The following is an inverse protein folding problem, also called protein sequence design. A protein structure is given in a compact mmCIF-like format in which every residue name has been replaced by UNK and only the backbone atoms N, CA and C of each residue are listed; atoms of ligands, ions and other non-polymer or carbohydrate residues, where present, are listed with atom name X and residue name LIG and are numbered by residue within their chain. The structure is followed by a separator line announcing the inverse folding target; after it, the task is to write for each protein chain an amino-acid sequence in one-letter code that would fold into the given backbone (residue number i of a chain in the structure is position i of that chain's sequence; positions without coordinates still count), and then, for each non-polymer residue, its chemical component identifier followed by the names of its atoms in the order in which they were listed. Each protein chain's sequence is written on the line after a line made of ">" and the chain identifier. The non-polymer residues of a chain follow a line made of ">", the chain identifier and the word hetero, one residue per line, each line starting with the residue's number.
data_IF_517453454488
#
_entry.id   IF_517453454488
#
_cell.length_a   1.000
_cell.length_b   1.000
_cell.length_c   1.000
_cell.angle_alpha   90.00
_cell.angle_beta   90.00
_cell.angle_gamma   90.00
#
_symmetry.space_group_name_H-M   'P 1'
#
loop_
_entity.id
_entity.type
_entity.pdbx_description
1 polymer ?
#
# COMPACT_ATOMS: atom_id res chain seq x y z
N UNK A 1 25.01 -43.82 20.06
CA UNK A 1 24.10 -44.89 20.80
C UNK A 1 23.90 -43.53 21.88
N UNK A 2 24.24 -42.72 22.74
CA UNK A 2 24.26 -41.67 23.59
C UNK A 2 23.63 -40.23 22.84
N UNK A 3 23.84 -40.16 21.57
CA UNK A 3 23.59 -38.67 21.09
C UNK A 3 22.17 -39.07 20.42
N UNK A 4 21.37 -40.19 20.07
CA UNK A 4 20.32 -40.58 19.60
C UNK A 4 19.06 -40.45 20.52
N UNK A 5 19.40 -40.82 22.10
CA UNK A 5 18.78 -40.50 23.47
C UNK A 5 18.70 -39.05 23.81
N UNK A 6 19.41 -38.35 23.41
CA UNK A 6 19.83 -37.05 23.82
C UNK A 6 18.99 -35.96 23.08
N UNK A 7 18.75 -36.99 21.01
CA UNK A 7 18.24 -35.86 20.47
C UNK A 7 16.80 -36.37 20.93
N UNK A 8 16.21 -37.59 20.97
CA UNK A 8 15.39 -38.69 21.10
C UNK A 8 14.02 -37.74 22.88
N UNK A 9 15.31 -37.53 23.17
CA UNK A 9 14.35 -36.72 24.92
C UNK A 9 14.10 -34.71 24.72
N UNK A 10 15.46 -34.42 23.71
CA UNK A 10 14.99 -33.35 23.19
C UNK A 10 13.70 -33.00 22.49
N UNK A 11 13.73 -34.03 21.13
CA UNK A 11 12.48 -34.02 20.57
C UNK A 11 11.11 -34.29 21.30
N UNK A 12 11.11 -35.13 22.40
CA UNK A 12 9.99 -35.31 23.54
C UNK A 12 9.82 -34.64 24.31
N UNK A 13 10.53 -33.56 24.95
CA UNK A 13 10.69 -32.59 25.76
C UNK A 13 9.85 -31.12 24.85
N UNK A 14 10.32 -31.04 23.36
CA UNK A 14 9.77 -29.54 22.42
C UNK A 14 8.48 -30.21 22.18
N UNK A 15 7.84 -31.46 21.90
CA UNK A 15 6.31 -31.86 21.69
C UNK A 15 5.45 -31.72 22.83
N UNK A 16 6.14 -32.28 24.19
CA UNK A 16 5.41 -32.23 25.56
C UNK A 16 5.13 -30.73 25.84
N UNK A 17 5.93 -29.67 25.62
CA UNK A 17 5.09 -28.38 25.48
C UNK A 17 4.09 -27.92 24.67
N UNK A 18 4.23 -28.82 23.49
CA UNK A 18 2.95 -28.61 22.69
C UNK A 18 1.43 -29.20 22.79
N UNK A 19 1.70 -29.88 24.18
CA UNK A 19 0.42 -30.34 25.25
C UNK A 19 -0.45 -29.62 25.22
N UNK A 20 -1.76 -29.60 24.47
CA UNK A 20 -2.59 -28.79 24.59
C UNK A 20 -3.12 -27.51 23.77
N UNK A 21 -1.76 -27.26 22.96
CA UNK A 21 -2.07 -26.05 21.89
C UNK A 21 -2.57 -26.79 20.82
N UNK A 22 -3.81 -26.19 20.27
CA UNK A 22 -4.76 -26.63 19.18
C UNK A 22 -3.36 -27.03 18.18
N UNK A 23 -3.34 -28.16 17.36
CA UNK A 23 -2.82 -27.70 16.16
C UNK A 23 -3.75 -26.92 15.08
N UNK A 24 -3.03 -25.75 14.37
CA UNK A 24 -3.56 -25.08 13.53
C UNK A 24 -3.47 -25.44 12.27
N UNK A 25 -4.45 -25.66 11.48
CA UNK A 25 -4.22 -26.04 9.72
C UNK A 25 -3.19 -25.03 9.06
N UNK A 26 -3.94 -23.82 9.44
CA UNK A 26 -3.11 -22.39 8.79
C UNK A 26 -2.78 -21.22 10.07
N UNK A 27 -1.33 -21.12 9.94
CA UNK A 27 -0.68 -19.88 11.00
C UNK A 27 -0.69 -18.97 9.72
N UNK A 28 -0.97 -17.61 9.63
CA UNK A 28 -0.72 -16.17 9.20
C UNK A 28 -0.05 -15.25 10.31
N UNK A 29 0.69 -14.85 10.07
CA UNK A 29 1.83 -13.91 10.90
C UNK A 29 1.63 -12.16 10.54
N UNK A 30 1.23 -11.55 11.06
CA UNK A 30 0.91 -10.24 11.09
C UNK A 30 -0.67 -9.64 10.74
N UNK A 31 -1.71 -9.20 11.01
CA UNK A 31 -2.74 -8.59 11.39
C UNK A 31 -3.07 -7.34 10.28
N UNK A 32 -1.98 -6.99 9.55
CA UNK A 32 -2.56 -6.08 8.50
C UNK A 32 -3.14 -6.73 7.48
N UNK A 33 -3.58 -5.30 6.48
CA UNK A 33 -4.54 -5.71 5.30
C UNK A 33 -4.18 -7.22 4.69
N UNK A 34 -2.94 -7.52 4.38
CA UNK A 34 -2.94 -8.68 3.65
C UNK A 34 -3.11 -10.15 4.91
N UNK A 35 -2.29 -10.28 5.94
CA UNK A 35 -3.16 -10.97 6.63
C UNK A 35 -4.63 -11.13 7.02
N UNK A 36 -5.07 -10.13 7.55
CA UNK A 36 -6.82 -9.94 7.49
C UNK A 36 -7.37 -10.28 6.71
N UNK A 37 -6.95 -10.15 5.60
CA UNK A 37 -7.47 -10.79 4.35
C UNK A 37 -7.42 -11.84 3.62
N UNK A 38 -6.03 -12.79 3.92
CA UNK A 38 -6.41 -14.43 3.63
C UNK A 38 -6.90 -14.41 4.86
N UNK A 39 -7.14 -14.52 6.13
CA UNK A 39 -8.05 -14.94 6.95
C UNK A 39 -9.30 -15.27 7.07
N UNK A 40 -9.74 -14.09 6.34
CA UNK A 40 -10.92 -13.60 6.01
C UNK A 40 -11.34 -14.50 4.80
N UNK A 41 -10.64 -14.13 3.03
CA UNK A 41 -10.51 -15.77 2.22
C UNK A 41 -10.85 -16.96 2.77
N UNK A 42 -10.25 -17.36 3.73
CA UNK A 42 -10.01 -18.93 4.09
C UNK A 42 -10.90 -19.15 5.35
N UNK A 43 -12.02 -18.20 5.69
CA UNK A 43 -12.86 -18.31 6.86
C UNK A 43 -13.93 -19.05 6.63
N UNK A 44 -14.52 -19.81 5.14
CA UNK A 44 -15.75 -21.07 5.62
C UNK A 44 -14.56 -22.18 5.04
N UNK A 45 -13.17 -22.37 4.72
CA UNK A 45 -12.59 -23.35 4.08
C UNK A 45 -12.70 -24.06 5.03
N UNK A 46 -13.03 -24.29 6.08
CA UNK A 46 -13.40 -25.51 7.22
C UNK A 46 -11.76 -25.75 8.44
N UNK A 47 -11.31 -24.93 7.83
CA UNK A 47 -9.69 -25.20 8.48
C UNK A 47 -9.84 -24.28 9.82
N UNK A 48 -8.41 -24.59 10.77
CA UNK A 48 -8.36 -24.43 11.48
C UNK A 48 -7.40 -23.29 11.69
N UNK A 49 -7.66 -21.96 12.12
CA UNK A 49 -6.50 -20.73 11.21
C UNK A 49 -6.43 -19.28 12.05
N UNK A 50 -5.61 -19.65 13.15
CA UNK A 50 -4.56 -18.63 13.54
C UNK A 50 -4.29 -17.76 12.77
N UNK A 51 -4.44 -16.19 13.36
CA UNK A 51 -3.37 -14.76 13.06
C UNK A 51 -2.58 -14.61 14.13
N UNK A 52 -1.72 -13.82 14.22
CA UNK A 52 -0.75 -13.93 14.88
C UNK A 52 -0.03 -11.95 14.58
N UNK A 53 -0.35 -10.96 15.57
CA UNK A 53 0.07 -9.70 15.66
C UNK A 53 1.44 -9.26 16.80
N UNK A 54 2.36 -8.91 16.28
CA UNK A 54 2.90 -8.31 17.24
C UNK A 54 2.56 -7.35 17.54
N UNK A 55 1.63 -6.30 17.33
CA UNK A 55 1.59 -5.11 18.06
C UNK A 55 0.27 -5.73 18.62
N UNK A 56 -0.34 -4.51 19.54
CA UNK A 56 -1.71 -4.27 20.34
C UNK A 56 -2.76 -3.67 19.26
N UNK A 57 -2.85 -3.82 17.87
CA UNK A 57 -3.37 -3.52 16.89
C UNK A 57 -3.35 -4.54 15.55
N UNK A 58 -5.07 -4.44 15.06
CA UNK A 58 -5.15 -5.02 14.04
C UNK A 58 -4.82 -3.75 13.30
N UNK A 59 -4.31 -3.73 11.58
CA UNK A 59 -4.43 -2.97 10.45
C UNK A 59 -2.91 -3.07 10.09
N UNK A 60 -1.81 -2.91 10.76
CA UNK A 60 -0.77 -2.90 10.51
C UNK A 60 -0.52 -1.01 9.79
N UNK A 61 0.38 -0.84 8.48
CA UNK A 61 0.13 0.02 7.77
C UNK A 61 -1.04 0.71 7.34
N UNK A 62 -1.86 0.59 7.82
CA UNK A 62 -3.68 1.31 7.45
C UNK A 62 -4.01 1.82 9.21
N UNK A 63 -4.26 2.89 9.53
CA UNK A 63 -4.44 3.14 10.92
C UNK A 63 -4.89 4.85 10.94
N UNK A 64 -6.47 4.36 11.06
CA UNK A 64 -6.85 5.53 11.19
C UNK A 64 -7.44 6.08 12.62
N UNK A 65 -7.57 7.03 13.32
CA UNK A 65 -7.91 7.77 14.12
C UNK A 65 -9.07 9.13 14.30
N UNK A 66 -10.09 9.02 15.15
CA UNK A 66 -10.77 9.79 15.52
C UNK A 66 -10.48 10.36 16.60
N UNK A 67 -10.38 12.36 16.40
CA UNK A 67 -10.31 12.57 17.54
C UNK A 67 -11.37 13.70 18.19
N UNK A 68 -11.37 13.43 19.81
CA UNK A 68 -12.38 13.84 20.38
C UNK A 68 -13.01 15.36 19.67
N UNK A 69 -12.18 16.16 19.75
CA UNK A 69 -12.65 17.55 19.55
C UNK A 69 -13.00 17.34 17.21
N UNK A 70 -12.86 15.82 17.06
CA UNK A 70 -13.36 16.05 15.64
C UNK A 70 -13.72 15.08 15.54
N UNK A 71 -14.39 14.11 16.05
CA UNK A 71 -15.29 13.10 16.01
C UNK A 71 -15.57 12.24 14.20
N UNK A 72 -15.95 13.08 13.45
CA UNK A 72 -16.75 13.12 12.31
C UNK A 72 -15.93 12.87 11.58
N UNK A 73 -14.26 13.23 11.67
CA UNK A 73 -12.92 13.13 10.86
C UNK A 73 -12.04 12.25 11.09
N UNK A 74 -12.20 11.32 10.13
CA UNK A 74 -10.75 10.48 10.42
C UNK A 74 -9.39 10.74 9.85
N UNK A 75 -8.71 10.66 10.87
CA UNK A 75 -7.11 11.10 10.25
C UNK A 75 -6.23 9.98 10.17
N UNK A 76 -6.31 9.86 8.89
CA UNK A 76 -4.93 8.38 8.42
C UNK A 76 -3.76 8.89 8.66
N UNK A 77 -3.13 7.82 9.23
CA UNK A 77 -1.73 7.52 9.77
C UNK A 77 -1.08 7.18 8.58
N UNK A 78 -1.54 6.44 7.62
CA UNK A 78 -1.16 5.34 6.84
C UNK A 78 -1.87 5.65 5.25
N UNK A 79 -2.52 4.62 5.00
CA UNK A 79 -3.18 4.40 3.86
C UNK A 79 -4.20 5.52 3.76
N UNK A 80 -4.80 6.19 3.17
CA UNK A 80 -5.50 7.50 3.24
C UNK A 80 -6.99 7.05 2.19
N UNK A 81 -6.45 6.54 0.92
CA UNK A 81 -7.30 6.98 -0.43
C UNK A 81 -7.43 5.33 -1.52
N UNK A 82 -8.19 5.46 -1.72
CA UNK A 82 -7.75 4.10 -3.20
C UNK A 82 -8.27 4.84 -4.57
N UNK A 83 -7.28 4.52 -5.31
CA UNK A 83 -7.65 4.93 -6.88
C UNK A 83 -7.87 3.80 -7.53
N UNK A 84 -9.90 4.35 -8.13
CA UNK A 84 -10.30 3.34 -7.91
C UNK A 84 -10.26 2.39 -9.13
N UNK A 85 -9.59 2.79 -10.07
CA UNK A 85 -9.59 2.38 -11.20
C UNK A 85 -7.89 1.44 -11.41
N UNK A 86 -6.96 2.07 -10.39
CA UNK A 86 -5.94 1.08 -10.28
C UNK A 86 -6.43 -0.20 -9.00
N UNK A 87 -7.60 0.10 -8.09
CA UNK A 87 -7.46 -1.11 -6.99
C UNK A 87 -8.66 -1.91 -7.33
N UNK A 88 -8.87 -2.80 -8.43
CA UNK A 88 -10.15 -3.04 -8.22
C UNK A 88 -10.65 -4.10 -7.43
N UNK A 89 -9.79 -5.09 -6.76
CA UNK A 89 -9.89 -6.01 -6.20
C UNK A 89 -9.91 -5.05 -4.50
N UNK A 90 -9.11 -4.05 -4.31
CA UNK A 90 -9.95 -3.35 -2.88
C UNK A 90 -11.28 -2.94 -2.79
N UNK A 91 -11.79 -2.31 -4.00
CA UNK A 91 -13.28 -1.84 -4.32
C UNK A 91 -14.31 -3.06 -3.97
N UNK A 92 -13.71 -4.02 -4.81
CA UNK A 92 -14.63 -5.46 -4.61
C UNK A 92 -14.77 -6.21 -3.06
N UNK A 93 -13.84 -6.20 -2.15
CA UNK A 93 -13.53 -6.44 -1.07
C UNK A 93 -14.38 -5.66 -0.32
N UNK A 94 -13.99 -4.02 -0.65
CA UNK A 94 -14.70 -2.88 0.24
C UNK A 94 -16.91 -3.21 -0.14
N UNK A 95 -16.86 -3.62 -0.91
CA UNK A 95 -18.66 -3.54 -1.15
C UNK A 95 -18.94 -4.97 -0.70
N UNK A 96 -17.45 -6.33 -0.63
CA UNK A 96 -17.93 -7.63 -0.43
C UNK A 96 -18.23 -7.31 1.36
N UNK A 97 -17.22 -6.55 1.85
CA UNK A 97 -17.24 -5.85 3.56
C UNK A 97 -18.48 -5.27 3.83
N UNK A 98 -19.40 -4.63 2.99
CA UNK A 98 -20.25 -3.80 3.15
C UNK A 98 -19.99 -2.46 3.51
N UNK A 99 -18.60 -1.95 3.21
CA UNK A 99 -17.84 -0.95 3.12
C UNK A 99 -18.51 0.32 2.26
N UNK A 100 -18.47 1.70 2.77
CA UNK A 100 -19.60 2.94 1.88
C UNK A 100 -18.35 3.39 1.69
N UNK A 101 -18.62 3.83 0.22
CA UNK A 101 -16.72 4.91 0.01
C UNK A 101 -17.55 6.65 0.17
N UNK A 102 -16.56 7.26 -0.28
CA UNK A 102 -16.53 8.80 0.02
C UNK A 102 -15.34 9.40 -1.25
N UNK A 103 -16.06 10.41 -1.86
CA UNK A 103 -14.77 10.85 -2.49
C UNK A 103 -13.80 11.56 -1.72
N UNK A 104 -12.53 11.11 -1.75
CA UNK A 104 -11.12 11.61 -1.37
C UNK A 104 -11.10 12.88 -1.62
N UNK A 105 -11.44 14.00 -1.06
CA UNK A 105 -10.78 15.50 -1.59
C UNK A 105 -9.57 15.47 -1.84
N UNK A 106 -9.14 15.69 -2.63
CA UNK A 106 -7.70 15.67 -3.34
C UNK A 106 -6.87 17.02 -3.33
N UNK A 107 -5.78 17.29 -2.80
CA UNK A 107 -5.07 18.28 -3.42
C UNK A 107 -3.95 17.69 -3.73
N UNK A 108 -3.90 17.33 -4.97
CA UNK A 108 -2.37 16.57 -6.06
C UNK A 108 -2.29 17.78 -7.38
N UNK A 109 -2.37 18.76 -7.39
CA UNK A 109 -2.91 19.80 -8.60
C UNK A 109 -4.84 19.18 -9.85
N UNK A 110 -5.71 18.74 -8.87
CA UNK A 110 -6.98 18.59 -9.45
C UNK A 110 -7.52 19.86 -9.59
N UNK A 111 -7.23 20.57 -8.71
CA UNK A 111 -7.58 22.11 -8.78
C UNK A 111 -6.67 22.65 -8.99
N UNK A 112 -5.90 22.70 -9.83
CA UNK A 112 -4.89 23.05 -10.62
C UNK A 112 -4.54 25.01 -9.78
N UNK A 113 -5.88 25.74 -9.81
CA UNK A 113 -5.68 27.05 -9.70
C UNK A 113 -5.57 27.12 -8.17
N UNK A 114 -5.85 25.93 -7.39
CA UNK A 114 -5.46 26.28 -5.96
C UNK A 114 -5.08 25.24 -5.27
N UNK A 115 -4.09 24.49 -6.62
CA UNK A 115 -2.80 23.61 -5.34
C UNK A 115 -1.73 24.81 -5.65
N UNK A 116 -1.44 24.38 -4.34
CA UNK A 116 0.02 25.42 -4.16
C UNK A 116 1.35 24.94 -4.04
N UNK A 117 2.22 25.15 -4.87
CA UNK A 117 3.61 24.79 -4.87
C UNK A 117 4.55 26.17 -4.72
N UNK A 118 5.75 25.35 -3.88
CA UNK A 118 6.89 26.38 -3.38
C UNK A 118 7.94 25.71 -3.79
N UNK A 119 8.89 26.37 -5.03
CA UNK A 119 10.03 25.78 -5.45
C UNK A 119 10.98 26.92 -5.46
N UNK A 120 12.30 27.23 -5.43
CA UNK A 120 13.18 27.79 -5.32
C UNK A 120 12.72 28.98 -4.60
N UNK A 121 12.20 29.05 -3.55
CA UNK A 121 11.77 30.21 -2.62
C UNK A 121 10.56 30.95 -3.72
N UNK A 122 9.77 30.34 -4.65
CA UNK A 122 8.67 30.79 -5.23
C UNK A 122 7.45 30.22 -5.30
N UNK A 123 6.23 30.98 -5.27
CA UNK A 123 5.09 30.63 -4.82
C UNK A 123 4.52 29.98 -6.42
N UNK A 124 3.72 29.19 -6.62
CA UNK A 124 2.95 29.07 -7.84
C UNK A 124 1.67 28.28 -7.66
N UNK A 125 1.18 28.76 -8.88
CA UNK A 125 0.11 27.46 -8.68
C UNK A 125 0.06 25.94 -9.74
N UNK A 126 -0.42 25.09 -9.86
CA UNK A 126 -0.22 24.06 -11.00
C UNK A 126 -0.21 24.88 -12.16
N UNK A 127 -0.85 25.55 -12.50
CA UNK A 127 -1.45 26.53 -14.04
C UNK A 127 0.07 26.80 -14.16
N UNK A 128 0.90 27.74 -13.25
CA UNK A 128 2.10 28.47 -13.63
C UNK A 128 3.32 27.76 -13.69
N UNK A 129 2.95 25.97 -13.55
CA UNK A 129 4.10 25.27 -13.83
C UNK A 129 4.50 25.17 -15.60
N UNK A 130 5.65 25.88 -15.89
CA UNK A 130 6.45 25.90 -17.18
C UNK A 130 6.04 27.12 -17.81
N UNK A 131 5.57 27.56 -17.22
CA UNK A 131 5.41 29.35 -17.51
C UNK A 131 6.55 30.13 -16.77
N UNK A 132 6.31 31.60 -17.12
CA UNK A 132 7.75 32.91 -17.59
C UNK A 132 7.84 32.61 -15.73
N UNK A 133 7.33 32.24 -14.94
CA UNK A 133 7.46 32.46 -13.37
C UNK A 133 8.25 31.40 -12.86
N UNK A 134 8.26 29.66 -13.72
CA UNK A 134 8.88 29.09 -13.10
C UNK A 134 10.24 29.02 -12.71
N UNK A 135 10.68 28.98 -11.86
CA UNK A 135 12.21 29.16 -11.25
C UNK A 135 13.07 28.22 -11.45
N UNK A 136 13.05 27.64 -12.83
CA UNK A 136 14.30 26.84 -13.67
C UNK A 136 14.67 27.71 -14.97
N UNK A 137 15.69 27.54 -15.07
CA UNK A 137 16.31 28.09 -16.47
C UNK A 137 15.61 26.80 -17.48
N UNK A 138 15.02 26.99 -17.75
CA UNK A 138 14.50 25.55 -18.84
C UNK A 138 14.71 26.58 -20.22
N UNK A 139 14.75 25.21 -21.08
CA UNK A 139 14.77 25.47 -22.86
C UNK A 139 13.88 25.71 -22.86
N UNK A 140 13.48 26.46 -24.24
CA UNK A 140 12.17 26.63 -24.80
C UNK A 140 11.40 25.13 -25.04
N UNK A 141 12.05 24.10 -25.74
CA UNK A 141 10.83 22.98 -25.70
C UNK A 141 11.28 21.77 -24.11
N UNK A 142 11.79 22.71 -22.94
CA UNK A 142 11.59 22.40 -22.01
C UNK A 142 10.35 23.08 -21.00
N UNK A 143 9.87 23.76 -21.67
CA UNK A 143 9.07 24.69 -21.03
C UNK A 143 7.62 24.23 -21.03
N UNK A 144 6.94 23.08 -20.55
CA UNK A 144 5.83 22.84 -19.68
C UNK A 144 5.79 22.09 -18.60
N UNK A 145 4.48 21.56 -18.39
CA UNK A 145 4.28 20.72 -17.38
C UNK A 145 4.88 19.77 -17.06
N UNK A 146 5.74 19.30 -15.76
CA UNK A 146 6.51 18.76 -15.59
C UNK A 146 6.49 17.18 -15.86
N UNK A 147 4.88 16.95 -15.23
CA UNK A 147 4.46 15.66 -15.61
C UNK A 147 4.09 15.49 -17.04
N UNK A 148 3.91 15.94 -17.90
CA UNK A 148 4.07 16.00 -19.62
C UNK A 148 5.67 15.90 -19.54
N UNK A 149 6.53 16.90 -19.83
CA UNK A 149 8.27 16.77 -19.90
C UNK A 149 8.58 15.19 -19.45
N UNK A 150 8.16 14.89 -18.52
CA UNK A 150 8.54 13.16 -17.62
C UNK A 150 8.21 12.27 -18.40
N UNK A 151 6.81 12.15 -19.38
CA UNK A 151 5.78 11.38 -20.20
C UNK A 151 6.73 11.68 -20.85
N UNK A 152 6.83 12.13 -21.60
CA UNK A 152 7.42 12.79 -23.32
C UNK A 152 9.10 12.06 -23.23
N UNK A 153 9.85 12.17 -21.89
CA UNK A 153 11.40 11.22 -21.67
C UNK A 153 10.81 10.09 -21.66
N UNK A 154 10.07 9.63 -20.84
CA UNK A 154 9.77 8.04 -21.04
C UNK A 154 9.39 7.70 -21.97
N UNK A 155 8.63 7.55 -22.83
CA UNK A 155 8.05 7.94 -24.29
C UNK A 155 9.27 7.31 -25.23
N UNK A 156 9.82 8.34 -25.12
CA UNK A 156 11.32 8.36 -25.80
C UNK A 156 12.06 7.90 -25.76
N UNK A 157 12.68 7.39 -25.08
CA UNK A 157 13.32 6.60 -24.49
C UNK A 157 13.66 4.71 -24.03
N UNK A 158 11.62 4.52 -23.77
CA UNK A 158 11.37 3.31 -24.04
C UNK A 158 10.47 2.55 -24.87
N UNK A 159 10.13 1.75 -24.86
CA UNK A 159 9.43 0.82 -25.98
C UNK A 159 8.10 0.93 -25.18
N UNK A 160 7.55 1.66 -24.41
CA UNK A 160 6.68 2.24 -23.47
C UNK A 160 5.64 3.01 -23.81
N UNK A 161 4.87 3.48 -24.43
CA UNK A 161 4.26 4.76 -24.79
C UNK A 161 2.97 5.16 -23.96
N UNK A 162 2.85 4.26 -22.81
CA UNK A 162 1.97 4.80 -22.09
C UNK A 162 0.16 4.62 -22.69
N UNK A 163 0.55 3.68 -23.86
CA UNK A 163 -0.84 3.81 -24.65
C UNK A 163 -1.12 1.86 -25.32
N UNK A 164 -0.13 1.04 -24.86
CA UNK A 164 0.03 0.16 -25.51
C UNK A 164 -0.78 -0.96 -24.36
N UNK A 165 -1.98 -1.69 -24.01
CA UNK A 165 -2.60 -2.41 -23.14
C UNK A 165 -1.44 -3.10 -22.62
N UNK A 166 -0.86 -4.07 -23.72
CA UNK A 166 -0.13 -5.12 -23.57
C UNK A 166 1.51 -5.26 -23.23
N UNK A 167 1.89 -4.42 -23.14
CA UNK A 167 3.00 -4.04 -22.31
C UNK A 167 3.26 -4.17 -20.98
N UNK A 168 3.34 -5.45 -20.15
CA UNK A 168 3.41 -5.00 -18.69
C UNK A 168 4.74 -4.11 -18.26
N UNK A 169 4.81 -3.33 -17.36
CA UNK A 169 6.14 -2.74 -16.75
C UNK A 169 7.25 -3.32 -16.54
N UNK A 170 7.16 -5.38 -16.15
CA UNK A 170 7.96 -5.77 -16.35
C UNK A 170 8.61 -6.29 -18.00
N UNK A 171 7.97 -6.36 -18.72
CA UNK A 171 8.14 -6.03 -19.99
C UNK A 171 8.62 -5.32 -20.78
N UNK A 172 8.44 -3.69 -19.94
CA UNK A 172 9.29 -2.80 -20.58
C UNK A 172 10.65 -2.39 -20.70
N UNK A 173 11.02 -2.86 -21.94
CA UNK A 173 12.26 -2.01 -22.04
C UNK A 173 13.06 -0.55 -22.40
N UNK A 174 13.83 -0.26 -22.26
CA UNK A 174 15.04 1.10 -23.14
C UNK A 174 14.77 0.31 -24.75
N UNK A 175 15.02 1.30 -25.44
CA UNK A 175 15.05 0.67 -26.97
C UNK A 175 15.81 0.29 -27.31
N UNK A 176 17.16 0.43 -26.05
CA UNK A 176 18.67 -0.45 -26.59
C UNK A 176 18.29 -2.29 -26.13
N UNK A 177 16.82 -2.13 -25.21
CA UNK A 177 16.81 -3.82 -25.17
C UNK A 177 16.51 -4.35 -23.83
N UNK A 178 17.18 -2.79 -22.89
CA UNK A 178 17.53 -3.08 -21.22
C UNK A 178 16.06 -3.06 -20.76
N UNK A 179 15.64 -3.96 -19.62
CA UNK A 179 14.23 -3.73 -19.26
C UNK A 179 14.47 -2.49 -18.22
N UNK A 180 13.30 -2.12 -18.14
CA UNK A 180 13.01 -0.56 -17.53
C UNK A 180 13.05 -1.02 -15.88
N UNK A 181 12.75 -2.18 -14.95
CA UNK A 181 13.40 -2.81 -14.01
C UNK A 181 14.64 -2.59 -13.34
N UNK A 182 15.43 -2.61 -14.11
CA UNK A 182 17.25 -2.66 -14.31
C UNK A 182 18.07 -1.63 -14.59
N UNK A 183 16.89 -0.41 -14.34
CA UNK A 183 17.13 0.56 -14.59
C UNK A 183 16.90 2.04 -13.87
N UNK A 184 17.47 2.89 -13.24
CA UNK A 184 16.94 4.18 -12.80
C UNK A 184 16.71 4.64 -13.46
N UNK A 185 15.66 5.95 -12.26
CA UNK A 185 14.73 6.90 -13.25
C UNK A 185 16.07 8.31 -14.16
N UNK A 186 17.01 8.29 -13.33
CA UNK A 186 17.85 9.40 -13.36
C UNK A 186 18.84 8.50 -14.56
N UNK A 187 19.20 7.68 -14.58
CA UNK A 187 20.13 7.15 -15.90
C UNK A 187 19.31 7.19 -17.17
N UNK A 188 17.88 6.60 -16.90
CA UNK A 188 16.71 7.18 -18.46
C UNK A 188 16.97 8.56 -18.66
N UNK A 189 17.13 9.13 -17.65
CA UNK A 189 16.82 11.15 -17.79
C UNK A 189 18.28 11.66 -18.31
N UNK A 190 19.50 10.98 -17.84
CA UNK A 190 20.63 11.26 -18.13
C UNK A 190 20.51 11.20 -19.90
N UNK A 191 20.58 10.02 -19.98
CA UNK A 191 20.24 9.56 -21.30
C UNK A 191 19.59 10.40 -22.85
N UNK A 192 18.69 11.09 -21.78
CA UNK A 192 17.15 12.06 -22.94
C UNK A 192 18.07 13.47 -23.45
N UNK A 193 19.15 13.77 -23.15
CA UNK A 193 19.76 14.81 -23.30
C UNK A 193 18.71 16.22 -22.76
N UNK A 194 17.56 16.15 -21.61
CA UNK A 194 17.72 17.41 -20.82
C UNK A 194 18.70 18.07 -20.34
N UNK A 195 18.15 18.89 -20.01
CA UNK A 195 18.97 20.22 -19.01
C UNK A 195 18.88 19.61 -17.83
N UNK A 196 20.29 20.20 -16.66
CA UNK A 196 20.56 19.59 -15.57
C UNK A 196 19.29 20.61 -15.09
N UNK A 197 18.59 21.52 -15.40
CA UNK A 197 17.55 22.39 -14.46
C UNK A 197 16.20 21.75 -14.80
N UNK A 198 16.12 21.39 -15.65
CA UNK A 198 14.64 20.15 -16.57
C UNK A 198 14.69 18.96 -15.29
N UNK A 199 16.24 18.46 -15.05
CA UNK A 199 16.03 17.39 -14.20
C UNK A 199 15.77 17.70 -12.42
N UNK A 200 15.68 18.94 -12.46
CA UNK A 200 15.78 19.31 -11.15
C UNK A 200 14.46 19.84 -10.41
N UNK A 201 13.63 20.16 -12.08
CA UNK A 201 12.26 20.65 -12.11
C UNK A 201 11.67 19.66 -11.94
N UNK A 202 11.38 18.34 -12.60
CA UNK A 202 10.76 17.12 -12.85
C UNK A 202 10.90 16.74 -11.71
N UNK A 203 12.34 16.86 -10.56
CA UNK A 203 12.25 16.00 -9.51
C UNK A 203 11.82 17.01 -8.25
N UNK A 204 11.83 17.92 -8.32
CA UNK A 204 11.53 18.92 -7.46
C UNK A 204 9.55 19.30 -7.01
N UNK A 205 9.00 19.10 -8.31
CA UNK A 205 7.82 19.03 -8.96
C UNK A 205 7.07 17.80 -8.27
N UNK A 206 7.74 16.76 -7.96
CA UNK A 206 7.11 15.29 -7.80
C UNK A 206 7.04 15.39 -6.09
N UNK A 207 5.73 14.44 -5.85
CA UNK A 207 5.69 14.53 -4.69
C UNK A 207 6.10 13.39 -3.46
N UNK A 208 7.05 12.61 -4.36
CA UNK A 208 7.75 11.78 -3.91
C UNK A 208 9.24 11.73 -4.58
N UNK A 209 10.37 11.63 -4.22
CA UNK A 209 11.58 11.55 -4.29
C UNK A 209 12.35 10.48 -4.77
N UNK A 210 11.98 9.64 -3.84
CA UNK A 210 12.56 8.27 -3.53
C UNK A 210 12.68 7.42 -4.93
N UNK A 211 11.95 7.97 -6.02
CA UNK A 211 12.02 7.74 -7.72
C UNK A 211 13.30 7.98 -8.44
N UNK A 212 13.92 9.30 -7.52
CA UNK A 212 15.23 9.95 -8.12
C UNK A 212 16.58 9.49 -7.19
N UNK A 213 16.47 8.44 -7.10
CA UNK A 213 17.48 7.37 -6.42
C UNK A 213 18.35 6.95 -6.93
N UNK A 214 19.66 6.69 -6.57
CA UNK A 214 20.43 5.92 -7.59
C UNK A 214 20.14 4.14 -8.27
N UNK A 215 18.87 3.90 -7.05
CA UNK A 215 18.23 2.28 -7.48
C UNK A 215 16.95 2.50 -8.03
N UNK A 216 16.93 1.66 -9.01
CA UNK A 216 15.69 1.32 -9.68
C UNK A 216 14.34 1.49 -9.40
N UNK A 217 14.15 2.33 -9.96
CA UNK A 217 12.60 3.30 -9.84
C UNK A 217 11.56 3.09 -10.88
N UNK A 218 10.74 2.30 -11.13
CA UNK A 218 10.07 1.99 -12.12
C UNK A 218 8.48 3.17 -11.94
N UNK A 219 8.49 3.68 -10.81
CA UNK A 219 7.38 4.42 -10.56
C UNK A 219 7.30 6.01 -10.92
N UNK A 220 8.74 6.51 -11.29
CA UNK A 220 9.00 7.39 -12.28
C UNK A 220 8.56 7.52 -13.57
N UNK A 221 8.46 6.60 -14.14
CA UNK A 221 8.11 6.35 -15.45
C UNK A 221 6.53 6.79 -15.68
N UNK A 222 5.88 7.82 -15.99
CA UNK A 222 4.38 7.95 -16.64
C UNK A 222 3.40 6.83 -16.82
N UNK A 223 2.48 6.55 -16.73
CA UNK A 223 1.26 5.48 -17.05
C UNK A 223 1.91 4.45 -16.89
N UNK A 224 2.97 3.59 -16.24
CA UNK A 224 3.18 2.52 -16.08
C UNK A 224 1.73 1.70 -15.69
N UNK A 225 1.43 0.62 -16.57
CA UNK A 225 0.47 -0.56 -16.33
C UNK A 225 1.32 -1.39 -15.47
N UNK A 226 1.28 -1.61 -13.64
CA UNK A 226 1.14 -2.30 -13.34
C UNK A 226 0.85 -3.90 -13.34
N UNK A 227 0.92 -4.35 -14.10
CA UNK A 227 0.51 -5.90 -14.85
C UNK A 227 -0.62 -6.64 -13.62
N UNK A 228 -1.56 -5.69 -13.57
CA UNK A 228 -2.63 -6.77 -13.17
C UNK A 228 -3.76 -6.28 -14.42
N UNK A 229 -4.96 -7.10 -15.12
CA UNK A 229 -5.86 -7.05 -15.75
C UNK A 229 -6.77 -5.80 -15.21
N UNK A 230 -6.80 -5.09 -15.74
CA UNK A 230 -8.27 -3.89 -15.43
C UNK A 230 -9.64 -4.30 -15.46
N UNK A 231 -10.15 -5.24 -15.11
CA UNK A 231 -11.22 -5.17 -15.01
C UNK A 231 -11.84 -3.78 -15.64
N UNK A 232 -12.72 -4.21 -16.58
CA UNK A 232 -13.45 -2.42 -16.84
C UNK A 232 -14.50 -2.98 -15.70
N UNK A 233 -14.01 -2.02 -14.54
CA UNK A 233 -14.99 -1.36 -13.36
C UNK A 233 -16.05 -0.32 -14.53
N UNK A 234 -17.28 -0.42 -14.23
CA UNK A 234 -18.54 0.19 -14.32
C UNK A 234 -19.21 0.59 -13.48
N UNK A 235 -18.36 1.58 -12.30
CA UNK A 235 -18.44 1.67 -11.71
C UNK A 235 -18.30 3.27 -11.35
N UNK A 236 -20.00 3.74 -10.53
CA UNK A 236 -20.14 5.35 -10.72
C UNK A 236 -19.52 5.46 -9.65
N UNK A 237 -18.08 5.06 -9.06
CA UNK A 237 -17.52 5.73 -8.18
C UNK A 237 -16.44 6.73 -8.81
N UNK A 238 -16.43 7.53 -7.61
CA UNK A 238 -15.50 8.83 -8.04
C UNK A 238 -14.11 8.13 -8.30
N UNK A 239 -12.79 8.79 -9.24
CA UNK A 239 -11.37 8.02 -9.74
C UNK A 239 -10.86 8.04 -8.13
N UNK A 240 -11.20 8.79 -7.10
CA UNK A 240 -10.14 8.58 -6.14
C UNK A 240 -11.06 8.51 -4.78
N UNK A 241 -11.08 7.45 -4.11
CA UNK A 241 -12.14 7.37 -3.13
C UNK A 241 -11.46 7.11 -1.40
N UNK A 242 -12.13 7.32 -0.21
CA UNK A 242 -11.98 6.95 0.70
C UNK A 242 -12.90 6.33 1.66
N UNK A 243 -12.78 5.63 2.43
CA UNK A 243 -13.54 5.04 3.75
C UNK A 243 -13.58 6.27 4.95
N UNK A 244 -15.28 6.54 5.01
CA UNK A 244 -15.27 7.38 5.83
C UNK A 244 -15.24 7.15 7.12
N UNK A 245 -15.40 6.03 7.97
CA UNK A 245 -14.90 5.50 8.70
C UNK A 245 -13.84 4.67 8.91
N UNK A 246 -12.83 5.55 8.51
CA UNK A 246 -11.19 5.11 8.16
C UNK A 246 -10.81 4.46 7.24
N UNK A 247 -9.59 4.36 6.72
CA UNK A 247 -9.50 3.30 6.15
C UNK A 247 -8.78 1.64 6.64
N UNK A 248 -8.28 2.10 7.97
CA UNK A 248 -8.38 1.01 9.21
C UNK A 248 -9.46 -0.18 9.23
N UNK A 249 -11.01 0.16 8.43
CA UNK A 249 -12.40 -0.06 8.41
C UNK A 249 -11.53 -1.61 7.64
N UNK A 250 -11.25 -1.69 6.53
CA UNK A 250 -10.94 -2.17 5.61
C UNK A 250 -10.03 -4.05 6.85
N UNK A 251 -8.94 -4.09 7.36
CA UNK A 251 -8.48 -4.75 8.59
C UNK A 251 -9.16 -5.24 9.04
N UNK A 252 -10.20 -4.45 9.80
CA UNK A 252 -11.10 -4.58 10.93
C UNK A 252 -12.07 -5.42 10.60
N UNK A 253 -12.89 -5.12 9.68
CA UNK A 253 -14.01 -5.81 9.12
C UNK A 253 -13.75 -7.21 8.73
N UNK A 254 -12.22 -7.25 8.06
CA UNK A 254 -12.06 -8.58 7.51
C UNK A 254 -12.05 -9.52 8.64
N UNK A 255 -11.02 -8.84 9.81
CA UNK A 255 -10.64 -9.84 11.58
C UNK A 255 -12.30 -10.45 11.95
N UNK A 256 -13.21 -8.95 11.72
CA UNK A 256 -14.12 -9.18 12.46
C UNK A 256 -15.54 -10.37 11.69
N UNK A 257 -14.95 -10.63 10.49
CA UNK A 257 -15.92 -11.47 9.74
C UNK A 257 -14.55 -12.74 9.99
N UNK A 258 -13.92 -12.94 9.87
CA UNK A 258 -13.10 -13.92 9.83
C UNK A 258 -13.22 -14.45 11.22
N UNK A 259 -13.29 -14.00 12.86
CA UNK A 259 -13.37 -14.30 14.13
C UNK A 259 -14.44 -14.98 14.02
N UNK A 260 -16.13 -14.00 13.53
CA UNK A 260 -16.95 -14.29 13.63
C UNK A 260 -17.87 -15.31 12.79
N UNK A 261 -16.94 -15.74 11.61
CA UNK A 261 -17.08 -17.51 10.91
C UNK A 261 -17.06 -18.57 11.91
N UNK A 262 -16.14 -18.48 12.50
CA UNK A 262 -16.21 -20.00 13.12
C UNK A 262 -14.66 -19.88 14.46
N UNK A 263 -15.90 -19.10 15.90
CA UNK A 263 -14.79 -18.77 16.71
C UNK A 263 -14.31 -19.67 17.56
N UNK A 264 -14.72 -21.49 17.14
CA UNK A 264 -14.23 -22.51 17.72
C UNK A 264 -12.89 -22.90 17.24
N UNK A 265 -12.74 -22.08 15.89
CA UNK A 265 -10.78 -22.73 15.05
C UNK A 265 -10.62 -21.32 14.65
N UNK A 266 -11.12 -20.53 14.64
CA UNK A 266 -10.72 -19.35 14.40
C UNK A 266 -9.79 -18.48 15.41
N UNK A 267 -8.43 -18.01 15.22
CA UNK A 267 -8.32 -17.62 16.66
C UNK A 267 -7.26 -16.09 16.36
N UNK A 268 -7.22 -15.42 17.13
CA UNK A 268 -6.10 -14.12 16.89
C UNK A 268 -5.34 -13.69 18.31
N UNK A 269 -4.19 -13.73 18.15
CA UNK A 269 -3.24 -13.41 18.99
C UNK A 269 -3.01 -12.09 18.83
N UNK A 270 -2.22 -11.27 20.27
CA UNK A 270 -1.33 -10.10 19.50
C UNK A 270 -0.55 -10.50 21.02
N UNK A 271 0.77 -9.61 20.78
CA UNK A 271 1.76 -10.13 21.95
C UNK A 271 1.73 -9.89 23.21
N UNK A 272 0.85 -8.92 23.44
CA UNK A 272 0.61 -8.65 24.97
C UNK A 272 -0.25 -9.97 25.68
N UNK A 273 -0.64 -10.79 24.57
CA UNK A 273 -0.84 -11.99 25.25
C UNK A 273 -0.15 -13.25 25.12
N UNK A 274 0.55 -13.11 24.30
CA UNK A 274 1.97 -13.93 24.30
C UNK A 274 2.96 -14.25 24.95
N UNK A 275 3.39 -12.63 25.81
CA UNK A 275 4.19 -12.60 26.69
C UNK A 275 3.75 -12.93 28.08
N UNK A 276 2.27 -12.95 27.91
CA UNK A 276 1.00 -13.25 29.52
C UNK A 276 0.97 -14.91 29.44
N UNK A 277 0.98 -15.50 27.99
CA UNK A 277 1.16 -17.38 28.18
C UNK A 277 2.20 -17.74 28.33
N UNK A 278 3.61 -16.90 28.26
CA UNK A 278 5.39 -17.30 28.94
C UNK A 278 5.08 -17.40 30.05
N UNK A 279 4.71 -16.13 31.11
CA UNK A 279 4.32 -16.44 32.33
C UNK A 279 3.53 -17.24 33.10
N UNK A 280 2.78 -18.16 32.68
CA UNK A 280 2.21 -19.75 33.24
C UNK A 280 0.65 -19.53 33.39
N UNK A 281 0.47 -18.44 32.90
CA UNK A 281 -1.47 -17.73 33.70
C UNK A 281 -1.89 -18.38 32.66
N UNK A 282 -1.99 -19.70 32.70
CA UNK A 282 -3.50 -20.57 31.50
C UNK A 282 -4.64 -19.96 31.36
N UNK A 283 -5.20 -18.98 32.72
CA UNK A 283 -6.29 -18.34 31.97
C UNK A 283 -6.40 -16.94 31.97
N UNK A 284 -6.23 -16.99 30.69
CA UNK A 284 -7.02 -15.55 30.08
C UNK A 284 -8.27 -15.62 29.14
N UNK A 285 -8.99 -15.47 29.19
CA UNK A 285 -10.03 -15.36 28.52
C UNK A 285 -9.62 -14.13 27.43
N UNK A 286 -10.17 -14.50 25.67
CA UNK A 286 -9.66 -14.15 24.86
C UNK A 286 -10.28 -12.67 24.68
N UNK A 287 -10.48 -11.21 25.61
CA UNK A 287 -10.56 -10.51 25.61
C UNK A 287 -10.77 -10.09 24.14
N UNK A 288 -12.21 -10.58 23.38
CA UNK A 288 -12.62 -9.78 22.15
C UNK A 288 -12.69 -8.12 22.57
N UNK A 289 -11.33 -7.17 22.50
CA UNK A 289 -11.83 -6.21 22.45
C UNK A 289 -12.59 -5.65 21.09
N UNK A 290 -13.65 -4.89 21.82
CA UNK A 290 -14.75 -3.97 21.09
C UNK A 290 -14.30 -2.78 20.57
N UNK A 291 -13.66 -3.09 19.79
CA UNK A 291 -12.74 -1.72 19.03
C UNK A 291 -14.07 -0.33 18.52
N UNK A 292 -15.28 -0.62 18.88
CA UNK A 292 -15.84 0.44 18.34
C UNK A 292 -16.54 1.20 19.31
N UNK A 293 -16.43 0.80 20.86
CA UNK A 293 -16.37 2.72 21.78
C UNK A 293 -15.21 3.06 22.36
N UNK A 294 -15.03 3.66 21.41
CA UNK A 294 -13.86 5.04 21.74
C UNK A 294 -13.52 5.86 20.91
#
# INVERSE_FOLDING_TARGET
>A
MQLDLVFRTLFLFFFQQCKGVPVEDVTIIGAGIGGTYTGWRLRNAGLRIGIYEFSDRVGGRMYSRFFPDAPDIPVDFGAMRIISARHPRMIKAGVDLGLKFAIFPEGLGRIPERTLLYLRNTHLTTNELGGPNTPYNLRPEERMDPRLLSQLLSETYSNYNGTNPNVELYTATTLDGIPLYLQSYQEVIQKTGISNEAQEYIKDSSLFHYGFGPVQSLENFPKTRRGFDRPKMPTDLPEIITVPTGMNSYPSEFMRQFLSSNPFRHTFVVIVNLLAYQKGKRNLSIEVYDYYNN
#
